data_IF_571693037067
#
_entry.id   IF_571693037067
#
_cell.length_a   1.000
_cell.length_b   1.000
_cell.length_c   1.000
_cell.angle_alpha   90.00
_cell.angle_beta   90.00
_cell.angle_gamma   90.00
#
_symmetry.space_group_name_H-M   'P 1'
#
loop_
_entity.id
_entity.type
_entity.pdbx_description
1 polymer ?
#
# COMPACT_ATOMS: atom_id res chain seq x y z
N UNK A 1 16.67 1.82 -41.42
CA UNK A 1 16.11 0.63 -40.50
C UNK A 1 16.71 1.31 -39.29
N UNK A 2 16.60 2.69 -38.63
CA UNK A 2 16.49 3.17 -37.31
C UNK A 2 15.20 3.92 -37.05
N UNK A 3 14.15 3.85 -37.73
CA UNK A 3 13.03 3.63 -36.56
C UNK A 3 12.90 2.79 -35.31
N UNK A 4 12.86 1.33 -35.88
CA UNK A 4 12.57 -0.02 -34.90
C UNK A 4 13.23 0.84 -33.62
N UNK A 5 14.44 1.41 -33.10
CA UNK A 5 14.91 1.27 -32.13
C UNK A 5 14.47 2.28 -31.45
N UNK A 6 13.93 3.42 -31.79
CA UNK A 6 12.98 4.74 -30.74
C UNK A 6 12.23 4.16 -30.14
N UNK A 7 10.72 3.00 -31.33
CA UNK A 7 9.97 2.80 -30.70
C UNK A 7 10.52 1.60 -29.41
N UNK A 8 11.35 0.89 -29.61
CA UNK A 8 11.34 0.10 -28.64
C UNK A 8 11.76 0.72 -27.16
N UNK A 9 12.61 1.67 -27.01
CA UNK A 9 12.49 2.80 -25.78
C UNK A 9 11.59 3.67 -25.36
N UNK A 10 10.85 3.67 -26.04
CA UNK A 10 9.72 4.31 -25.96
C UNK A 10 8.29 3.47 -24.96
N UNK A 11 8.25 2.09 -25.73
CA UNK A 11 7.60 0.94 -24.83
C UNK A 11 8.08 0.84 -23.65
N UNK A 12 9.49 0.40 -23.61
CA UNK A 12 9.93 0.82 -22.13
C UNK A 12 9.78 1.24 -20.94
N UNK A 13 9.98 2.46 -21.98
CA UNK A 13 9.32 3.75 -20.79
C UNK A 13 8.08 3.60 -20.27
N UNK A 14 7.05 2.99 -21.34
CA UNK A 14 5.43 3.54 -20.91
C UNK A 14 5.54 1.80 -19.94
N UNK A 15 6.25 1.00 -20.17
CA UNK A 15 6.12 -0.11 -19.29
C UNK A 15 6.51 0.34 -17.56
N UNK A 16 7.72 1.01 -17.60
CA UNK A 16 8.18 1.65 -16.09
C UNK A 16 7.39 2.10 -15.71
N UNK A 17 6.46 3.32 -16.29
CA UNK A 17 5.75 4.05 -15.81
C UNK A 17 4.43 3.48 -15.25
N UNK A 18 4.10 2.80 -15.94
CA UNK A 18 2.89 1.75 -15.65
C UNK A 18 3.03 1.05 -14.41
N UNK A 19 4.04 0.48 -13.98
CA UNK A 19 4.24 -0.21 -12.82
C UNK A 19 5.03 1.16 -11.25
N UNK A 20 4.86 2.06 -11.66
CA UNK A 20 5.06 3.51 -10.55
C UNK A 20 3.84 3.65 -9.84
N UNK A 21 2.34 3.06 -10.67
CA UNK A 21 1.44 3.72 -9.73
C UNK A 21 0.87 2.30 -8.54
N UNK A 22 1.71 1.03 -8.41
CA UNK A 22 1.49 0.22 -7.39
C UNK A 22 2.57 0.30 -6.60
N UNK A 23 2.61 1.68 -5.58
CA UNK A 23 3.05 1.81 -4.65
C UNK A 23 2.01 2.20 -3.40
N UNK A 24 1.77 1.07 -2.45
CA UNK A 24 0.90 1.06 -1.67
C UNK A 24 1.00 2.17 -0.54
N UNK A 25 0.31 2.97 -0.96
CA UNK A 25 -0.15 4.40 0.33
C UNK A 25 -1.04 3.29 1.44
N UNK A 26 -0.01 3.35 2.25
CA UNK A 26 -0.49 3.46 3.74
C UNK A 26 -1.10 4.67 4.46
N UNK A 27 -2.20 4.98 4.50
CA UNK A 27 -2.75 5.53 5.28
C UNK A 27 -2.93 5.22 6.65
N UNK A 28 -2.33 6.27 7.44
CA UNK A 28 -2.49 6.36 8.64
C UNK A 28 -4.23 6.40 9.06
N UNK A 29 -4.49 5.76 9.68
CA UNK A 29 -5.88 6.19 10.46
C UNK A 29 -5.73 6.76 11.47
N UNK A 30 -5.14 6.83 12.20
CA UNK A 30 -5.16 7.08 13.82
C UNK A 30 -5.82 6.48 14.63
N UNK A 31 -6.39 5.40 14.61
CA UNK A 31 -7.00 4.23 14.89
C UNK A 31 -5.66 3.22 15.70
N UNK A 32 -5.51 3.21 17.33
CA UNK A 32 -4.53 2.12 17.58
C UNK A 32 -4.96 1.28 17.77
N UNK A 33 -3.63 -0.05 17.47
CA UNK A 33 -3.84 -1.21 17.72
C UNK A 33 -3.79 -1.69 19.35
N UNK A 34 -5.02 -2.72 19.29
CA UNK A 34 -5.10 -2.71 21.09
C UNK A 34 -3.59 -3.78 21.40
N UNK A 35 -2.69 -4.74 20.45
CA UNK A 35 -2.51 -5.33 20.32
C UNK A 35 -0.93 -4.39 20.76
N UNK A 36 0.00 -4.71 22.05
CA UNK A 36 1.35 -4.03 22.54
C UNK A 36 2.31 -4.16 21.71
N UNK A 37 1.93 -5.24 20.70
CA UNK A 37 3.42 -6.16 19.96
C UNK A 37 3.76 -5.52 18.45
N UNK A 38 1.85 -4.95 18.29
CA UNK A 38 1.95 -4.61 15.99
C UNK A 38 1.12 -5.49 15.37
N UNK A 39 0.05 -6.77 16.49
CA UNK A 39 -0.36 -7.41 15.61
C UNK A 39 -1.75 -7.05 15.35
N UNK A 40 -2.69 -7.59 14.05
CA UNK A 40 -3.43 -6.87 14.00
C UNK A 40 -4.83 -8.38 14.37
N UNK A 41 -4.41 -8.19 15.81
CA UNK A 41 -5.16 -8.99 16.46
C UNK A 41 -6.74 -8.83 16.01
N UNK A 42 -7.57 -10.12 15.71
CA UNK A 42 -8.70 -10.24 15.21
C UNK A 42 -9.16 -9.38 14.07
N UNK A 43 -8.22 -8.80 13.54
CA UNK A 43 -8.17 -8.62 11.96
C UNK A 43 -8.85 -6.93 11.98
N UNK A 44 -8.66 -6.05 13.37
CA UNK A 44 -9.63 -4.93 13.35
C UNK A 44 -8.86 -4.01 12.66
N UNK A 45 -7.89 -3.87 12.03
CA UNK A 45 -7.27 -3.11 10.77
C UNK A 45 -7.62 -2.88 9.71
N UNK A 46 -7.69 -4.77 9.35
CA UNK A 46 -8.09 -5.40 8.20
C UNK A 46 -9.67 -4.83 7.90
N UNK A 47 -10.34 -4.57 9.07
CA UNK A 47 -11.74 -4.64 8.87
C UNK A 47 -11.87 -3.12 8.77
N UNK A 48 -11.61 -2.17 9.30
CA UNK A 48 -12.00 -1.10 9.43
C UNK A 48 -11.13 -0.06 8.33
N UNK A 49 -10.20 -0.46 7.61
CA UNK A 49 -9.94 -0.29 5.76
C UNK A 49 -10.91 -0.99 5.27
N UNK A 50 -11.40 -2.29 5.28
CA UNK A 50 -12.71 -2.67 4.12
C UNK A 50 -13.32 -1.80 4.20
N UNK A 51 -13.83 -1.68 5.30
CA UNK A 51 -15.51 -0.94 5.31
C UNK A 51 -15.00 0.77 4.92
N UNK A 52 -13.97 1.26 5.40
CA UNK A 52 -13.58 2.89 4.29
C UNK A 52 -13.38 2.67 2.70
N UNK A 53 -13.60 1.83 2.26
CA UNK A 53 -13.06 1.00 1.13
C UNK A 53 -11.48 1.36 0.29
N UNK A 54 -11.10 0.63 1.51
CA UNK A 54 -9.53 0.36 0.91
C UNK A 54 -9.07 -1.36 0.63
N UNK A 55 -8.42 -1.83 0.26
CA UNK A 55 -8.02 -3.30 -0.05
C UNK A 55 -7.84 -3.66 1.27
N UNK A 56 -7.43 -3.02 2.33
CA UNK A 56 -6.86 -3.88 3.22
C UNK A 56 -6.28 -2.84 4.40
N UNK A 57 -5.67 -3.59 5.59
CA UNK A 57 -5.16 -2.72 6.30
C UNK A 57 -4.55 -3.58 7.68
N UNK A 58 -3.66 -3.11 8.07
CA UNK A 58 -2.29 -3.84 9.12
C UNK A 58 -2.50 -3.29 10.16
N UNK A 59 -1.57 -3.27 11.63
CA UNK A 59 -0.99 -2.56 12.04
C UNK A 59 0.52 -2.65 12.23
N UNK A 60 1.00 -1.44 12.06
CA UNK A 60 2.10 -0.72 11.65
C UNK A 60 2.34 0.19 12.69
N UNK A 61 3.77 0.17 13.18
CA UNK A 61 4.68 1.36 14.02
C UNK A 61 5.48 0.39 14.56
N UNK A 62 6.17 1.20 15.90
CA UNK A 62 6.61 0.86 16.73
C UNK A 62 5.86 0.55 18.46
N UNK A 63 6.80 -0.43 19.53
CA UNK A 63 6.27 -0.54 20.81
C UNK A 63 5.54 0.57 21.31
N UNK A 64 4.52 0.17 21.96
CA UNK A 64 3.15 1.58 22.36
C UNK A 64 2.98 2.26 21.16
N UNK A 65 3.03 2.42 20.21
CA UNK A 65 2.57 3.12 19.22
C UNK A 65 2.50 2.66 17.24
N UNK A 66 1.58 1.70 17.98
CA UNK A 66 1.13 0.90 16.90
C UNK A 66 -0.30 1.70 16.44
N UNK A 67 -0.50 2.13 14.69
CA UNK A 67 -1.67 2.13 14.12
C UNK A 67 -1.77 1.60 13.27
N UNK A 68 -2.95 1.40 13.31
CA UNK A 68 -3.90 0.78 12.04
C UNK A 68 -3.81 1.69 10.43
N UNK A 69 -2.71 1.21 9.79
CA UNK A 69 -2.49 1.32 8.19
C UNK A 69 -3.15 0.97 7.34
N UNK A 70 -4.40 1.83 6.42
CA UNK A 70 -4.40 0.90 5.25
C UNK A 70 -4.14 0.97 3.74
N UNK A 71 -4.33 0.27 3.19
CA UNK A 71 -3.38 -0.16 1.79
C UNK A 71 -4.15 0.28 0.67
N UNK A 72 -4.15 1.52 0.14
CA UNK A 72 -4.54 1.97 -1.45
C UNK A 72 -4.24 0.83 -2.77
N UNK A 73 -4.74 0.02 -3.52
CA UNK A 73 -5.11 -0.52 -4.72
C UNK A 73 -4.73 0.25 -6.10
#
# INVERSE_FOLDING_TARGET
MASNKVAFFLILCLCVLSTAEFGEAQIPTGIKCQDPNGKDIKSECLIYCTDVGYLGGNCQGYKNHYMCECYEG
#
